data_IF_001941014469
#
_entry.id   IF_001941014469
#
_cell.length_a   1.000
_cell.length_b   1.000
_cell.length_c   1.000
_cell.angle_alpha   90.00
_cell.angle_beta   90.00
_cell.angle_gamma   90.00
#
_symmetry.space_group_name_H-M   'P 1'
#
loop_
_entity.id
_entity.type
_entity.pdbx_description
1 polymer ?
#
# COMPACT_ATOMS: atom_id res chain seq x y z
N UNK A 1 4.59 -7.32 3.68
CA UNK A 1 3.82 -7.31 2.12
C UNK A 1 2.85 -7.46 2.28
N UNK A 2 1.16 -7.74 1.80
CA UNK A 2 0.61 -7.70 1.72
C UNK A 2 0.08 -8.50 0.55
N UNK A 3 0.92 -8.87 -0.24
CA UNK A 3 0.81 -9.89 -1.67
C UNK A 3 0.94 -11.40 -1.18
N UNK A 4 1.55 -11.35 0.25
CA UNK A 4 1.77 -12.89 0.56
C UNK A 4 0.22 -13.84 1.48
N UNK A 5 -0.37 -12.34 2.03
CA UNK A 5 -1.78 -12.54 2.50
C UNK A 5 -2.41 -12.83 1.37
N UNK A 6 -2.53 -11.92 0.22
CA UNK A 6 -3.24 -12.41 -0.71
C UNK A 6 -3.87 -13.37 -1.30
N UNK A 7 -2.01 -13.79 -1.74
CA UNK A 7 -1.68 -14.96 -1.78
C UNK A 7 -2.05 -16.12 -1.45
N UNK A 8 -1.53 -16.22 -0.31
CA UNK A 8 -2.36 -17.14 0.99
C UNK A 8 -4.22 -17.62 0.58
N UNK A 9 -4.50 -16.50 0.98
CA UNK A 9 -6.07 -16.86 1.05
C UNK A 9 -6.81 -16.94 -0.20
N UNK A 10 -6.44 -16.13 -1.73
CA UNK A 10 -6.55 -16.67 -2.80
C UNK A 10 -6.32 -18.50 -3.19
N UNK A 11 -5.07 -18.98 -2.93
CA UNK A 11 -4.73 -20.30 -2.59
C UNK A 11 -5.93 -21.07 -1.57
N UNK A 12 -6.20 -20.50 -0.41
CA UNK A 12 -6.56 -21.47 0.27
C UNK A 12 -8.57 -21.30 -0.19
N UNK A 13 -8.92 -20.40 -0.96
CA UNK A 13 -10.08 -20.68 -2.01
C UNK A 13 -10.05 -21.23 -2.75
N UNK A 14 -9.15 -21.22 -3.48
CA UNK A 14 -8.97 -22.28 -4.46
C UNK A 14 -9.24 -23.92 -4.46
N UNK A 15 -8.46 -24.36 -3.41
CA UNK A 15 -7.78 -25.44 -3.03
C UNK A 15 -9.51 -26.13 -2.11
N UNK A 16 -9.96 -25.04 -1.13
CA UNK A 16 -10.90 -25.63 -0.30
C UNK A 16 -12.56 -25.12 -0.71
N UNK A 17 -12.70 -24.07 -1.45
CA UNK A 17 -13.92 -23.54 -2.14
C UNK A 17 -14.42 -23.75 -3.70
N UNK A 18 -13.22 -24.05 -4.43
CA UNK A 18 -13.29 -24.10 -5.79
C UNK A 18 -13.59 -22.54 -6.73
N UNK A 19 -13.11 -21.96 -5.61
CA UNK A 19 -13.23 -20.60 -6.11
C UNK A 19 -12.15 -20.18 -7.40
N UNK A 20 -12.26 -19.81 -8.82
CA UNK A 20 -11.41 -19.16 -9.64
C UNK A 20 -10.37 -18.27 -8.81
N UNK A 21 -8.88 -18.25 -8.43
CA UNK A 21 -7.72 -17.20 -8.10
C UNK A 21 -7.68 -16.13 -8.89
N UNK A 22 -7.61 -15.15 -8.66
CA UNK A 22 -7.67 -13.94 -9.25
C UNK A 22 -5.90 -13.51 -9.10
N UNK A 23 -5.67 -12.99 -9.97
CA UNK A 23 -4.27 -12.42 -10.69
C UNK A 23 -4.24 -11.05 -10.09
N UNK A 24 -3.13 -10.87 -8.94
CA UNK A 24 -2.96 -10.12 -8.25
C UNK A 24 -1.79 -9.17 -8.02
N UNK A 25 -1.73 -7.85 -8.16
CA UNK A 25 -0.36 -6.91 -8.05
C UNK A 25 -0.83 -5.89 -7.59
N UNK A 26 0.41 -5.12 -6.87
CA UNK A 26 0.30 -4.56 -5.41
C UNK A 26 1.32 -3.23 -6.66
N UNK A 27 0.53 -2.43 -6.59
CA UNK A 27 1.72 -1.28 -7.60
C UNK A 27 1.49 -0.07 -6.44
N UNK A 28 2.94 0.91 -5.96
CA UNK A 28 3.51 1.84 -5.36
C UNK A 28 3.85 2.96 -6.64
N UNK A 29 3.07 4.15 -6.71
CA UNK A 29 3.58 5.54 -6.94
C UNK A 29 4.16 6.73 -6.55
N UNK A 30 5.10 7.40 -6.63
CA UNK A 30 5.33 8.19 -5.88
C UNK A 30 5.79 9.56 -6.81
N UNK A 31 5.67 10.74 -6.26
CA UNK A 31 5.24 11.58 -7.16
C UNK A 31 6.46 12.55 -7.87
N UNK A 32 6.87 12.50 -8.79
CA UNK A 32 7.78 12.94 -9.63
C UNK A 32 9.11 12.54 -9.68
N UNK A 33 10.30 13.02 -10.96
CA UNK A 33 11.75 12.49 -10.86
C UNK A 33 12.25 12.83 -9.33
N UNK A 34 12.00 14.06 -8.69
CA UNK A 34 12.60 14.63 -7.54
C UNK A 34 12.78 13.72 -6.33
N UNK A 35 11.42 12.97 -6.28
CA UNK A 35 10.82 12.32 -5.03
C UNK A 35 11.32 11.01 -5.17
N UNK A 36 11.55 10.35 -6.78
CA UNK A 36 12.33 9.18 -6.89
C UNK A 36 13.53 9.37 -6.35
N UNK A 37 14.78 10.22 -6.74
CA UNK A 37 16.07 10.61 -6.61
C UNK A 37 16.20 10.32 -5.18
N UNK A 38 15.10 11.57 -4.45
CA UNK A 38 15.20 11.61 -2.50
C UNK A 38 14.64 9.95 -2.19
N UNK A 39 13.82 9.26 -2.77
CA UNK A 39 14.00 8.02 -2.11
C UNK A 39 15.23 7.10 -2.61
N UNK A 40 15.77 7.61 -3.78
CA UNK A 40 16.98 6.43 -3.92
C UNK A 40 17.99 6.89 -2.23
N UNK A 41 18.34 8.09 -2.62
CA UNK A 41 19.30 8.53 -1.77
C UNK A 41 18.92 8.12 0.04
N UNK A 42 17.69 8.14 0.24
CA UNK A 42 16.97 7.79 1.67
C UNK A 42 17.50 6.13 1.53
N UNK A 43 17.40 5.17 0.81
CA UNK A 43 16.91 3.91 0.58
C UNK A 43 18.73 3.34 0.71
N UNK A 44 19.53 4.29 -0.14
CA UNK A 44 21.20 3.83 0.00
C UNK A 44 21.62 4.01 1.35
N UNK A 45 21.12 5.24 2.47
CA UNK A 45 21.63 5.79 3.23
C UNK A 45 21.01 4.44 4.46
N UNK A 46 19.83 4.12 4.19
CA UNK A 46 18.96 3.11 5.25
C UNK A 46 19.71 1.77 4.76
N UNK A 47 20.24 1.57 3.77
CA UNK A 47 20.55 0.30 3.69
C UNK A 47 22.15 0.16 4.13
N UNK A 48 23.08 1.91 4.05
CA UNK A 48 24.39 1.51 4.72
C UNK A 48 24.26 1.37 6.15
N UNK A 49 23.75 2.25 6.67
CA UNK A 49 23.69 2.04 8.32
C UNK A 49 23.25 0.76 8.53
N UNK A 50 21.90 0.35 8.15
CA UNK A 50 21.51 -1.06 8.85
C UNK A 50 22.32 -2.28 8.87
N UNK A 51 24.08 -2.21 7.95
CA UNK A 51 24.68 -2.97 8.01
C UNK A 51 25.71 -3.20 9.58
N UNK A 52 25.94 -2.04 9.84
CA UNK A 52 26.40 -1.90 10.88
C UNK A 52 25.62 -1.41 12.14
N UNK A 53 26.09 -2.69 13.29
CA UNK A 53 25.71 -2.36 14.92
C UNK A 53 25.08 -1.09 15.22
N UNK A 54 25.75 -0.25 15.22
CA UNK A 54 25.86 0.76 15.64
C UNK A 54 25.12 1.67 14.63
N UNK A 55 25.08 1.40 13.72
CA UNK A 55 24.20 2.32 12.99
C UNK A 55 22.58 1.69 12.94
N UNK A 56 22.36 0.44 13.04
CA UNK A 56 20.69 0.13 13.42
C UNK A 56 20.79 0.60 14.97
N UNK A 57 21.38 0.70 15.90
CA UNK A 57 21.36 1.23 17.30
C UNK A 57 20.42 2.51 17.41
N UNK A 58 21.59 3.29 16.28
CA UNK A 58 21.17 5.04 16.44
C UNK A 58 20.25 5.11 15.27
N UNK A 59 19.00 4.55 14.08
CA UNK A 59 18.35 4.32 13.64
C UNK A 59 17.15 3.65 14.67
N UNK A 60 17.28 2.99 15.37
CA UNK A 60 16.04 2.55 16.35
C UNK A 60 16.12 4.19 17.44
N UNK A 61 17.26 3.83 18.29
CA UNK A 61 17.17 4.84 18.94
C UNK A 61 16.75 6.35 18.63
N UNK A 62 16.92 6.81 17.94
CA UNK A 62 16.42 8.58 16.80
C UNK A 62 15.96 8.32 15.34
N UNK A 63 14.59 7.27 15.91
CA UNK A 63 13.78 7.55 14.30
C UNK A 63 13.57 9.00 13.84
N UNK A 64 13.14 9.94 14.55
CA UNK A 64 12.96 11.31 14.42
C UNK A 64 14.26 12.05 13.43
N UNK A 65 15.11 11.86 13.59
CA UNK A 65 16.17 12.31 12.97
C UNK A 65 16.30 11.49 11.67
N UNK A 66 16.01 10.11 11.47
CA UNK A 66 16.49 9.75 10.46
C UNK A 66 15.72 9.57 9.56
N UNK A 67 14.41 10.10 10.06
CA UNK A 67 12.96 10.19 9.26
C UNK A 67 12.51 11.65 9.34
N UNK A 68 13.67 12.76 9.21
CA UNK A 68 13.30 14.17 9.00
C UNK A 68 12.01 14.53 9.72
N UNK A 69 11.66 13.79 11.13
CA UNK A 69 10.58 14.48 11.64
C UNK A 69 9.33 13.61 11.23
N UNK A 70 9.04 12.31 10.17
CA UNK A 70 8.20 11.66 9.93
C UNK A 70 7.52 11.21 11.00
N UNK A 71 9.04 10.11 11.95
CA UNK A 71 8.16 9.13 12.45
C UNK A 71 8.72 9.56 13.64
N UNK A 72 8.16 9.73 14.93
CA UNK A 72 8.53 9.48 16.33
C UNK A 72 7.79 8.65 17.08
N UNK A 73 8.26 8.54 18.24
CA UNK A 73 7.83 7.25 19.29
C UNK A 73 6.89 8.07 19.68
N UNK A 74 6.27 9.71 20.13
CA UNK A 74 5.08 9.73 20.36
C UNK A 74 4.15 9.28 19.61
N UNK A 75 3.48 9.11 18.32
CA UNK A 75 3.32 9.28 17.52
C UNK A 75 2.31 10.23 17.00
N UNK A 76 1.69 10.22 16.24
CA UNK A 76 0.72 11.57 15.70
C UNK A 76 0.32 12.46 16.79
N UNK A 77 0.30 13.59 16.38
CA UNK A 77 -0.63 14.59 17.14
C UNK A 77 -2.03 15.00 17.09
N UNK A 78 -2.73 15.19 17.88
CA UNK A 78 -4.19 15.37 17.42
C UNK A 78 -4.53 16.00 16.30
N UNK A 79 -3.71 17.78 15.72
CA UNK A 79 -3.81 18.55 15.25
C UNK A 79 -3.62 17.63 13.83
N UNK A 80 -2.54 16.77 13.89
CA UNK A 80 -2.11 15.93 13.01
C UNK A 80 -3.28 14.60 12.25
N UNK A 81 -3.82 14.18 13.24
CA UNK A 81 -4.73 12.80 13.01
C UNK A 81 -5.97 14.01 12.07
N UNK A 82 -6.41 15.16 12.95
CA UNK A 82 -7.38 16.20 12.33
C UNK A 82 -7.21 16.43 10.88
N UNK A 83 -5.85 16.84 10.76
CA UNK A 83 -5.96 17.17 9.26
C UNK A 83 -4.98 16.20 8.14
N UNK A 84 -5.22 15.01 8.65
CA UNK A 84 -5.08 13.50 7.68
C UNK A 84 -6.16 13.18 7.06
N UNK A 85 -6.17 13.05 6.05
CA UNK A 85 -7.30 12.51 5.18
C UNK A 85 -6.66 10.95 4.12
N UNK A 86 -7.90 10.35 4.26
CA UNK A 86 -7.02 9.24 2.88
C UNK A 86 -8.46 9.06 2.23
N UNK A 87 -8.17 8.38 1.23
CA UNK A 87 -9.39 7.98 0.05
C UNK A 87 -8.83 6.52 -0.57
N UNK A 88 -9.82 5.33 -0.46
CA UNK A 88 -9.36 4.20 -1.09
C UNK A 88 -10.52 4.40 -2.01
N UNK A 89 -10.29 3.84 -3.23
CA UNK A 89 -10.58 3.74 -4.61
C UNK A 89 -10.79 2.36 -4.64
N UNK A 90 -11.88 1.22 -4.25
CA UNK A 90 -11.42 -0.01 -5.16
C UNK A 90 -12.65 0.16 -6.59
N UNK A 91 -12.01 0.04 -7.34
CA UNK A 91 -12.78 -0.52 -8.95
C UNK A 91 -13.07 -1.99 -9.05
N UNK A 92 -14.41 -2.41 -9.55
CA UNK A 92 -14.49 -3.55 -10.01
C UNK A 92 -15.05 -3.53 -11.34
N UNK A 93 -14.45 -4.51 -12.22
CA UNK A 93 -15.25 -5.18 -13.29
C UNK A 93 -15.41 -6.49 -13.68
N UNK A 94 -16.63 -6.68 -14.48
CA UNK A 94 -17.46 -7.79 -14.28
C UNK A 94 -18.40 -8.45 -15.66
N UNK A 95 -18.69 -9.33 -15.49
CA UNK A 95 -20.16 -9.39 -16.73
C UNK A 95 -21.45 -9.69 -16.01
N UNK A 96 -22.53 -9.38 -17.02
CA UNK A 96 -23.75 -9.43 -16.64
C UNK A 96 -23.84 -11.40 -17.00
N UNK A 97 -25.06 -11.64 -15.65
CA UNK A 97 -25.31 -12.91 -15.87
C UNK A 97 -25.69 -13.36 -17.14
N UNK A 98 -25.48 -14.61 -17.21
CA UNK A 98 -25.39 -14.94 -18.65
C UNK A 98 -24.66 -14.75 -19.89
N UNK A 99 -23.44 -13.81 -19.38
CA UNK A 99 -22.66 -13.43 -20.90
C UNK A 99 -21.40 -14.37 -21.28
N UNK A 100 -21.61 -14.66 -21.92
CA UNK A 100 -20.08 -15.74 -22.69
C UNK A 100 -18.86 -14.76 -22.19
N UNK A 101 -17.97 -15.24 -21.38
CA UNK A 101 -16.69 -14.23 -20.95
C UNK A 101 -15.72 -14.34 -21.93
N UNK A 102 -15.61 -15.03 -23.24
CA UNK A 102 -14.81 -15.43 -24.57
C UNK A 102 -15.29 -14.84 -25.54
N UNK A 103 -16.15 -14.13 -25.77
CA UNK A 103 -16.84 -13.66 -26.62
C UNK A 103 -16.85 -11.72 -26.68
N UNK A 104 -17.19 -11.35 -25.37
CA UNK A 104 -17.57 -10.09 -24.70
C UNK A 104 -16.44 -9.64 -24.18
N UNK A 105 -16.71 -8.17 -23.83
CA UNK A 105 -15.72 -7.41 -22.79
C UNK A 105 -16.50 -7.46 -21.55
N UNK A 106 -16.04 -7.09 -20.64
CA UNK A 106 -16.73 -6.93 -19.08
C UNK A 106 -17.58 -5.38 -19.15
N UNK A 107 -19.03 -5.92 -18.98
CA UNK A 107 -19.88 -4.66 -19.29
C UNK A 107 -20.61 -4.30 -18.19
N UNK A 108 -20.21 -4.80 -16.79
CA UNK A 108 -20.32 -4.42 -15.62
C UNK A 108 -19.09 -3.74 -14.83
N UNK A 109 -19.26 -2.25 -14.16
CA UNK A 109 -18.67 -1.23 -12.87
C UNK A 109 -18.88 -1.54 -12.12
N UNK A 110 -18.41 -1.79 -10.79
CA UNK A 110 -18.56 -1.26 -9.95
C UNK A 110 -17.49 -0.24 -9.27
N UNK A 111 -17.63 0.80 -8.26
CA UNK A 111 -16.69 1.32 -8.46
C UNK A 111 -17.00 2.18 -6.15
N UNK A 112 -16.44 1.54 -5.58
CA UNK A 112 -16.38 2.01 -3.94
C UNK A 112 -15.26 2.77 -3.70
N UNK A 113 -15.84 3.97 -2.66
CA UNK A 113 -14.53 5.20 -2.40
C UNK A 113 -14.86 5.21 -0.69
N UNK A 114 -14.23 4.79 -0.13
CA UNK A 114 -13.65 4.85 1.28
C UNK A 114 -13.15 6.04 1.75
N UNK A 115 -13.57 7.04 2.45
CA UNK A 115 -12.70 7.78 2.78
C UNK A 115 -12.50 8.11 4.42
N UNK A 116 -11.67 8.62 4.60
CA UNK A 116 -11.21 9.33 5.90
C UNK A 116 -11.53 9.91 6.36
N UNK A 117 -11.88 10.42 7.50
CA UNK A 117 -11.93 11.69 8.03
C UNK A 117 -11.42 13.51 6.64
N UNK A 118 -12.49 14.12 6.78
CA UNK A 118 -12.52 15.15 4.92
C UNK A 118 -11.60 16.75 6.43
N UNK A 119 -10.71 17.45 5.90
CA UNK A 119 -10.96 18.64 5.98
C UNK A 119 -12.34 19.13 5.53
N UNK A 120 -12.59 19.79 6.48
CA UNK A 120 -14.01 20.44 5.94
C UNK A 120 -13.90 21.71 5.53
#
# INVERSE_FOLDING_TARGET
SDISVVKRTQRYLHENLEDSPVQYAAYVTVGGITSVIKLMFAGLFFLFFVKFSIGRQLLIKFPWLFSFGYFSKQGPTQKQMDETSFTMTFFGQGYSHGTCVEKNKPNIRICTQVKGPGIL
#
